data_IF_692095509034
#
_entry.id   IF_692095509034
#
_cell.length_a   1.000
_cell.length_b   1.000
_cell.length_c   1.000
_cell.angle_alpha   90.00
_cell.angle_beta   90.00
_cell.angle_gamma   90.00
#
_symmetry.space_group_name_H-M   'P 1'
#
loop_
_entity.id
_entity.type
_entity.pdbx_description
1 polymer ?
#
# COMPACT_ATOMS: atom_id res chain seq x y z
N UNK A 1 -13.89 -11.42 -1.75
CA UNK A 1 -14.85 -10.53 -1.61
C UNK A 1 -14.00 -9.77 -0.15
N UNK A 2 -13.72 -8.12 -0.97
CA UNK A 2 -12.51 -7.63 -0.19
C UNK A 2 -13.52 -7.31 1.24
N UNK A 3 -13.41 -8.20 2.53
CA UNK A 3 -13.90 -7.38 3.90
C UNK A 3 -13.79 -6.05 3.84
N UNK A 4 -14.77 -5.20 4.48
CA UNK A 4 -14.78 -4.03 4.81
C UNK A 4 -13.48 -3.79 6.02
N UNK A 5 -12.55 -2.83 5.75
CA UNK A 5 -11.58 -2.74 6.73
C UNK A 5 -11.89 -2.19 7.43
N UNK A 6 -11.68 -2.58 9.03
CA UNK A 6 -12.41 -1.99 10.53
C UNK A 6 -11.62 -0.20 10.24
N UNK A 7 -10.47 -0.09 9.62
CA UNK A 7 -9.84 0.65 9.52
C UNK A 7 -9.12 1.54 8.21
N UNK A 8 -10.02 1.54 7.44
CA UNK A 8 -10.01 2.10 5.78
C UNK A 8 -9.04 2.79 5.43
N UNK A 9 -8.12 2.81 4.41
CA UNK A 9 -6.93 3.87 3.99
C UNK A 9 -7.57 4.77 3.91
N UNK A 10 -7.53 6.14 4.14
CA UNK A 10 -7.77 7.45 3.44
C UNK A 10 -7.55 7.65 1.89
N UNK A 11 -6.01 6.54 1.48
CA UNK A 11 -5.57 6.77 0.26
C UNK A 11 -5.05 5.45 -0.10
N UNK A 12 -5.08 4.86 -1.12
CA UNK A 12 -4.39 3.57 -1.60
C UNK A 12 -4.47 3.76 -3.00
N UNK A 13 -3.30 3.23 -3.66
CA UNK A 13 -2.57 3.20 -4.96
C UNK A 13 -1.74 2.41 -5.26
N UNK A 14 -1.77 1.34 -6.63
CA UNK A 14 -1.06 0.42 -7.39
C UNK A 14 -0.53 1.81 -7.47
N UNK A 15 1.33 1.45 -7.20
CA UNK A 15 2.22 2.00 -8.39
C UNK A 15 3.51 1.37 -8.47
N UNK A 16 4.84 1.82 -9.14
CA UNK A 16 5.79 1.46 -9.88
C UNK A 16 5.38 0.61 -10.73
N UNK A 17 6.51 -0.84 -11.23
CA UNK A 17 6.08 -1.53 -12.56
C UNK A 17 4.65 -1.74 -13.26
N UNK A 18 3.73 -1.90 -11.99
CA UNK A 18 2.30 -2.98 -12.52
C UNK A 18 1.56 -1.80 -13.10
N UNK A 19 1.71 -0.40 -12.89
CA UNK A 19 1.32 0.84 -13.44
C UNK A 19 2.02 1.20 -14.55
N UNK A 20 3.56 0.86 -14.87
CA UNK A 20 3.86 1.71 -16.25
C UNK A 20 3.97 0.66 -17.20
N UNK A 21 2.68 -0.39 -17.38
CA UNK A 21 2.86 -1.41 -18.25
C UNK A 21 3.86 -2.36 -18.67
N UNK A 22 5.51 -2.48 -18.08
CA UNK A 22 5.94 -3.26 -18.10
C UNK A 22 6.41 -4.24 -16.74
N UNK A 23 5.34 -4.48 -16.56
CA UNK A 23 5.23 -5.71 -15.64
C UNK A 23 5.37 -6.86 -15.88
N UNK A 24 6.50 -7.62 -15.36
CA UNK A 24 6.62 -9.26 -15.57
C UNK A 24 6.06 -10.28 -14.48
N UNK A 25 6.03 -11.38 -14.82
CA UNK A 25 5.65 -12.48 -13.73
C UNK A 25 6.60 -12.45 -12.05
N UNK A 26 7.70 -12.08 -12.64
CA UNK A 26 8.53 -11.58 -11.39
C UNK A 26 8.68 -10.52 -11.06
N UNK A 27 7.79 -9.47 -11.16
CA UNK A 27 7.42 -7.86 -11.08
C UNK A 27 6.77 -8.26 -9.41
N UNK A 28 7.30 -7.52 -8.10
CA UNK A 28 6.40 -6.89 -7.45
C UNK A 28 5.26 -6.19 -7.00
N UNK A 29 4.18 -6.14 -6.18
CA UNK A 29 3.26 -5.20 -6.42
C UNK A 29 3.42 -4.26 -5.40
N UNK A 30 3.57 -3.10 -5.87
CA UNK A 30 3.89 -2.13 -4.98
C UNK A 30 2.23 -1.60 -4.55
N UNK A 31 2.15 -1.04 -3.12
CA UNK A 31 0.62 -0.77 -2.96
C UNK A 31 1.14 0.58 -2.29
N UNK A 32 0.55 1.82 -2.30
CA UNK A 32 0.78 3.01 -1.49
C UNK A 32 -0.11 3.11 -0.71
N UNK A 33 0.12 3.25 0.82
CA UNK A 33 -1.65 3.60 1.39
C UNK A 33 -1.47 4.45 2.33
N UNK A 34 -2.07 5.49 2.71
CA UNK A 34 -2.31 6.25 3.66
C UNK A 34 -3.06 6.67 4.63
N UNK A 35 -2.53 6.44 6.08
CA UNK A 35 -4.04 5.93 7.12
C UNK A 35 -4.09 7.31 7.79
N UNK A 36 -5.05 7.31 8.70
CA UNK A 36 -5.06 8.17 9.15
C UNK A 36 -4.17 8.10 10.67
N UNK A 37 -3.81 8.89 11.58
CA UNK A 37 -2.43 9.17 12.43
C UNK A 37 -2.99 8.56 13.70
N UNK A 38 -4.71 8.38 14.21
CA UNK A 38 -4.87 7.99 14.80
C UNK A 38 -5.43 6.27 14.96
N UNK A 39 -5.12 6.11 13.62
CA UNK A 39 -5.28 4.39 13.90
C UNK A 39 -3.86 3.56 14.49
N UNK A 40 -4.30 2.40 15.61
CA UNK A 40 -3.49 1.85 16.53
C UNK A 40 -2.55 1.35 15.61
N UNK A 41 -1.25 0.96 15.46
CA UNK A 41 -0.31 0.63 14.86
C UNK A 41 -0.48 -1.21 14.60
N UNK A 42 -0.73 -2.16 15.76
CA UNK A 42 -1.13 -3.27 15.47
C UNK A 42 -2.53 -4.09 14.78
N UNK A 43 -3.24 -3.03 15.04
CA UNK A 43 -4.19 -2.86 13.69
C UNK A 43 -4.14 -2.74 12.16
N UNK A 44 -3.49 -2.02 11.63
CA UNK A 44 -3.42 -1.58 10.93
C UNK A 44 -2.28 -2.38 10.08
N UNK A 45 -1.20 -2.75 10.53
CA UNK A 45 -0.30 -3.62 10.45
C UNK A 45 -1.09 -5.52 10.16
N UNK A 46 -2.33 -5.51 11.36
CA UNK A 46 -2.84 -7.04 10.79
C UNK A 46 -3.58 -6.72 9.15
N UNK A 47 -4.34 -5.48 9.49
CA UNK A 47 -4.95 -5.06 8.15
C UNK A 47 -4.10 -5.47 6.62
N UNK A 48 -2.78 -4.99 6.69
CA UNK A 48 -1.39 -5.01 5.72
C UNK A 48 -0.73 -6.39 5.59
N UNK A 49 -0.88 -7.12 6.41
CA UNK A 49 -0.36 -8.37 6.09
C UNK A 49 -1.54 -9.15 5.48
N UNK A 50 -2.89 -9.32 5.99
CA UNK A 50 -3.82 -10.14 5.06
C UNK A 50 -4.48 -9.02 3.77
N UNK A 51 -4.09 -8.06 3.41
CA UNK A 51 -3.81 -7.52 1.94
C UNK A 51 -2.82 -7.88 1.12
N UNK A 52 -1.85 -7.74 1.44
CA UNK A 52 -0.93 -8.18 1.08
C UNK A 52 -0.49 -10.09 0.72
N UNK A 53 -1.00 -10.83 1.78
CA UNK A 53 -1.51 -11.78 1.26
C UNK A 53 -2.61 -11.83 0.03
N UNK A 54 -3.06 -11.29 0.30
CA UNK A 54 -4.56 -11.57 -0.77
C UNK A 54 -4.13 -11.18 -2.11
N UNK A 55 -3.53 -10.27 -2.10
CA UNK A 55 -2.66 -9.23 -3.57
C UNK A 55 -2.09 -10.45 -3.73
N UNK A 56 -1.06 -11.13 -3.32
CA UNK A 56 0.20 -12.06 -3.36
C UNK A 56 -0.49 -13.35 -3.97
N UNK A 57 -1.78 -13.60 -3.43
CA UNK A 57 -2.52 -15.05 -3.93
C UNK A 57 -3.23 -14.71 -5.10
N UNK A 58 -3.84 -13.75 -5.37
CA UNK A 58 -4.82 -13.28 -6.96
C UNK A 58 -3.59 -13.01 -7.73
N UNK A 59 -2.44 -11.95 -7.76
CA UNK A 59 -2.08 -12.16 -8.58
C UNK A 59 -0.92 -13.07 -8.92
N UNK A 60 -0.41 -13.76 -7.88
CA UNK A 60 0.85 -14.99 -7.99
C UNK A 60 2.21 -13.61 -7.88
N UNK A 61 2.51 -12.57 -7.63
CA UNK A 61 3.36 -11.80 -7.71
C UNK A 61 3.83 -11.64 -6.01
N UNK A 62 4.99 -11.35 -5.40
CA UNK A 62 5.29 -10.59 -4.57
C UNK A 62 4.45 -9.37 -4.14
N UNK A 63 3.27 -8.83 -3.24
CA UNK A 63 3.11 -7.51 -2.70
C UNK A 63 3.48 -7.00 -1.58
N UNK A 64 4.14 -5.66 -1.95
CA UNK A 64 4.39 -4.73 -1.10
C UNK A 64 3.98 -3.64 -0.76
N UNK A 65 4.00 -2.85 0.52
CA UNK A 65 3.52 -1.97 1.39
C UNK A 65 4.37 -0.81 1.06
N UNK A 66 4.31 0.22 0.86
CA UNK A 66 4.91 1.93 1.78
C UNK A 66 3.65 2.58 1.87
N UNK A 67 3.58 2.79 3.67
CA UNK A 67 2.96 3.31 4.24
C UNK A 67 3.30 4.81 4.82
N UNK A 68 2.29 6.01 4.75
CA UNK A 68 2.18 6.99 5.36
C UNK A 68 1.33 6.83 6.20
N UNK A 69 1.44 8.08 7.27
CA UNK A 69 0.04 8.51 7.74
C UNK A 69 -0.12 10.01 7.31
N UNK A 70 -1.14 10.13 7.73
CA UNK A 70 -1.57 12.11 6.57
C UNK A 70 -0.41 12.92 7.54
N UNK A 71 0.20 13.24 8.75
CA UNK A 71 0.96 13.59 9.30
C UNK A 71 2.63 13.68 8.49
N UNK A 72 2.87 11.92 8.74
CA UNK A 72 4.13 11.72 8.23
C UNK A 72 4.10 12.38 6.16
N UNK A 73 3.04 12.42 5.56
CA UNK A 73 3.36 12.55 4.34
C UNK A 73 3.17 14.34 4.66
N UNK A 74 2.66 14.88 5.35
CA UNK A 74 2.77 16.67 5.19
C UNK A 74 3.93 16.48 5.28
N UNK A 75 4.74 16.28 6.23
CA UNK A 75 6.14 16.42 6.76
C UNK A 75 7.16 16.09 5.62
N UNK A 76 6.74 14.77 4.92
CA UNK A 76 7.42 14.31 4.34
C UNK A 76 7.85 14.51 2.34
N UNK A 77 7.13 16.18 1.89
CA UNK A 77 6.44 16.28 1.08
C UNK A 77 7.54 16.27 -0.24
N UNK A 78 8.71 16.25 0.25
CA UNK A 78 10.13 16.27 -0.49
C UNK A 78 10.46 14.32 -0.85
N UNK A 79 10.02 13.49 -0.32
CA UNK A 79 10.48 11.98 -0.40
C UNK A 79 10.15 11.65 -1.39
N UNK A 80 11.28 10.68 -2.55
CA UNK A 80 11.11 10.36 -3.94
C UNK A 80 10.17 9.44 -4.43
N UNK A 81 9.36 9.18 -3.50
CA UNK A 81 8.48 7.72 -3.85
C UNK A 81 7.12 8.81 -3.51
N UNK A 82 7.04 9.87 -3.28
CA UNK A 82 5.90 10.78 -3.69
C UNK A 82 6.31 11.24 -4.79
N UNK A 83 6.71 11.17 -5.65
CA UNK A 83 7.17 11.53 -7.14
C UNK A 83 6.19 10.71 -8.26
N UNK A 84 5.86 9.43 -7.47
CA UNK A 84 5.82 8.27 -8.44
C UNK A 84 4.30 7.93 -8.11
N UNK A 85 3.30 8.56 -7.37
CA UNK A 85 1.93 8.13 -6.66
C UNK A 85 1.12 9.65 -6.69
#
# INVERSE_FOLDING_TARGET
LCAAWPEPPQYAAVFGSAVMGSMTADSDIDLFLVRRDKVPEASWEGQLGELTEQVSRWTGNDARTVEYTIAGLRAGRDEPVMRDV
#
